data_IF_758038412476
#
_entry.id   IF_758038412476
#
_cell.length_a   1.000
_cell.length_b   1.000
_cell.length_c   1.000
_cell.angle_alpha   90.00
_cell.angle_beta   90.00
_cell.angle_gamma   90.00
#
_symmetry.space_group_name_H-M   'P 1'
#
loop_
_entity.id
_entity.type
_entity.pdbx_description
1 polymer ?
#
# COMPACT_ATOMS: atom_id res chain seq x y z
N UNK A 1 -29.03 15.22 -32.16
CA UNK A 1 -29.11 14.32 -31.98
C UNK A 1 -27.72 13.68 -31.10
N UNK A 2 -27.43 14.19 -29.95
CA UNK A 2 -26.09 14.25 -29.06
C UNK A 2 -26.11 13.26 -28.43
N UNK A 3 -24.80 12.17 -28.74
CA UNK A 3 -24.50 11.06 -28.20
C UNK A 3 -23.92 11.93 -26.81
N UNK A 4 -24.56 11.74 -25.38
CA UNK A 4 -24.01 11.96 -24.51
C UNK A 4 -22.89 10.70 -24.44
N UNK A 5 -21.49 11.36 -24.20
CA UNK A 5 -20.31 10.35 -23.92
C UNK A 5 -20.44 10.37 -22.35
N UNK A 6 -21.14 8.84 -21.80
CA UNK A 6 -20.61 8.50 -20.36
C UNK A 6 -19.22 8.37 -19.84
N UNK A 7 -19.13 9.53 -19.06
CA UNK A 7 -17.47 9.49 -18.58
C UNK A 7 -17.55 8.37 -17.36
N UNK A 8 -17.25 7.30 -17.94
CA UNK A 8 -16.87 6.19 -16.27
C UNK A 8 -15.20 6.83 -16.26
N UNK A 9 -15.68 7.36 -14.78
CA UNK A 9 -14.78 7.46 -14.01
C UNK A 9 -14.54 6.62 -12.96
N UNK A 10 -13.51 5.44 -13.04
CA UNK A 10 -13.01 4.87 -12.17
C UNK A 10 -12.25 5.04 -11.11
N UNK A 11 -12.96 4.75 -9.81
CA UNK A 11 -12.50 5.05 -8.70
C UNK A 11 -11.52 4.34 -8.38
N UNK A 12 -9.67 4.41 -8.37
CA UNK A 12 -8.97 4.21 -8.26
C UNK A 12 -8.95 2.86 -6.39
N UNK A 13 -8.40 2.49 -6.87
CA UNK A 13 -8.28 1.50 -4.92
C UNK A 13 -7.94 2.11 -4.03
N UNK A 14 -6.63 3.52 -4.56
CA UNK A 14 -6.18 4.13 -3.52
C UNK A 14 -6.41 5.45 -3.75
N UNK A 15 -7.76 5.78 -4.84
CA UNK A 15 -7.58 7.34 -5.39
C UNK A 15 -8.36 8.40 -4.61
N UNK A 16 -7.95 9.19 -5.33
CA UNK A 16 -8.17 11.10 -5.59
C UNK A 16 -9.20 10.78 -6.09
N UNK A 17 -9.90 11.66 -5.25
CA UNK A 17 -11.33 12.00 -5.46
C UNK A 17 -11.02 13.21 -6.47
N UNK A 18 -11.47 13.60 -7.49
CA UNK A 18 -12.01 14.78 -7.67
C UNK A 18 -13.26 15.13 -7.94
N UNK A 19 -13.01 15.90 -7.14
CA UNK A 19 -14.65 16.31 -6.62
C UNK A 19 -15.39 16.72 -7.73
N UNK A 20 -16.40 16.32 -8.18
CA UNK A 20 -17.04 17.04 -9.16
C UNK A 20 -18.04 17.86 -8.85
N UNK A 21 -18.40 19.12 -8.87
CA UNK A 21 -19.52 19.89 -8.20
C UNK A 21 -20.50 20.04 -8.51
N UNK A 22 -21.32 19.62 -7.65
CA UNK A 22 -22.99 19.02 -7.81
C UNK A 22 -23.77 17.97 -7.55
N UNK A 23 -23.05 17.10 -6.85
CA UNK A 23 -23.21 16.05 -6.63
C UNK A 23 -23.12 15.77 -5.03
N UNK A 24 -23.84 15.07 -4.05
CA UNK A 24 -23.25 14.75 -2.71
C UNK A 24 -22.28 13.91 -2.90
N UNK A 25 -21.05 13.97 -2.59
CA UNK A 25 -19.77 13.31 -3.22
C UNK A 25 -19.91 11.95 -2.42
N UNK A 26 -20.85 11.93 -1.40
CA UNK A 26 -21.24 10.75 -0.80
C UNK A 26 -21.97 9.49 -1.41
N UNK A 27 -23.01 10.18 -2.65
CA UNK A 27 -23.80 9.31 -3.07
C UNK A 27 -22.81 8.44 -4.40
N UNK A 28 -21.63 9.29 -4.98
CA UNK A 28 -21.13 8.95 -6.15
C UNK A 28 -20.04 8.36 -5.51
N UNK A 29 -19.17 8.47 -4.42
CA UNK A 29 -18.67 7.38 -3.62
C UNK A 29 -19.45 5.95 -3.23
N UNK A 30 -20.06 6.20 -2.82
CA UNK A 30 -20.91 4.93 -2.85
C UNK A 30 -21.69 3.94 -4.27
N UNK A 31 -21.56 4.97 -4.86
CA UNK A 31 -22.12 4.10 -6.51
C UNK A 31 -21.10 3.71 -6.92
N UNK A 32 -19.62 4.53 -7.07
CA UNK A 32 -18.29 4.11 -7.70
C UNK A 32 -18.02 2.59 -7.04
N UNK A 33 -17.83 2.88 -5.31
CA UNK A 33 -17.67 1.21 -4.43
C UNK A 33 -18.03 0.50 -4.94
N UNK A 34 -19.79 0.30 -5.05
CA UNK A 34 -20.95 -0.30 -5.38
C UNK A 34 -20.91 -1.42 -6.85
N UNK A 35 -20.71 -0.02 -7.70
CA UNK A 35 -20.96 -0.70 -8.95
C UNK A 35 -19.69 -0.99 -9.50
N UNK A 36 -18.28 -1.40 -8.96
CA UNK A 36 -17.11 -1.97 -9.38
C UNK A 36 -17.23 -3.55 -8.59
N UNK A 37 -17.78 -3.26 -6.81
CA UNK A 37 -18.17 -3.98 -6.47
C UNK A 37 -19.02 -5.45 -6.95
N UNK A 38 -20.09 -4.78 -7.67
CA UNK A 38 -21.55 -5.43 -8.07
C UNK A 38 -21.14 -6.05 -9.76
N UNK A 39 -20.16 -5.16 -10.06
CA UNK A 39 -19.83 -6.03 -11.62
C UNK A 39 -19.11 -7.32 -11.15
N UNK A 40 -18.10 -7.16 -10.09
CA UNK A 40 -17.24 -8.59 -10.19
C UNK A 40 -17.90 -10.04 -9.26
N UNK A 41 -18.65 -9.23 -8.20
CA UNK A 41 -19.03 -10.56 -6.80
C UNK A 41 -20.54 -10.52 -6.99
N UNK A 42 -21.96 -10.89 -7.04
CA UNK A 42 -22.90 -11.59 -5.89
C UNK A 42 -23.59 -10.44 -5.53
N UNK A 43 -24.20 -9.40 -6.32
CA UNK A 43 -25.57 -8.75 -5.96
C UNK A 43 -26.35 -8.62 -7.66
N UNK A 44 -27.45 -9.30 -7.58
CA UNK A 44 -28.21 -9.74 -8.83
C UNK A 44 -28.76 -8.00 -9.12
N UNK A 45 -29.12 -7.58 -10.14
CA UNK A 45 -29.45 -6.25 -10.62
C UNK A 45 -30.96 -6.02 -9.66
N UNK A 46 -31.44 -7.57 -10.03
CA UNK A 46 -33.04 -7.66 -8.95
C UNK A 46 -32.76 -7.09 -7.30
N UNK A 47 -31.78 -7.33 -6.58
CA UNK A 47 -31.25 -7.17 -5.17
C UNK A 47 -31.64 -5.61 -5.66
N UNK A 48 -30.63 -4.91 -6.68
CA UNK A 48 -30.57 -3.37 -6.22
C UNK A 48 -31.87 -2.67 -6.59
N UNK A 49 -32.33 -2.90 -7.33
CA UNK A 49 -33.77 -2.67 -7.68
C UNK A 49 -34.75 -2.77 -7.18
N UNK A 50 -34.79 -3.97 -6.29
CA UNK A 50 -35.61 -3.90 -4.90
C UNK A 50 -35.26 -2.87 -3.72
N UNK A 51 -33.63 -2.93 -3.26
CA UNK A 51 -33.54 -1.99 -1.93
C UNK A 51 -33.89 -0.37 -2.61
N UNK A 52 -33.75 -0.17 -4.08
CA UNK A 52 -34.17 0.80 -4.31
C UNK A 52 -35.48 1.88 -4.17
N UNK A 53 -36.57 0.60 -4.45
CA UNK A 53 -38.01 0.88 -4.43
C UNK A 53 -38.89 1.05 -3.99
N UNK A 54 -38.67 0.67 -2.48
CA UNK A 54 -39.60 0.58 -1.07
C UNK A 54 -39.21 0.93 0.29
N UNK A 55 -37.89 1.37 0.55
CA UNK A 55 -37.37 1.87 1.43
C UNK A 55 -37.58 3.10 1.92
N UNK A 56 -38.17 3.38 3.52
CA UNK A 56 -37.89 4.32 4.50
C UNK A 56 -36.44 5.04 4.47
N UNK A 57 -36.47 6.13 3.74
CA UNK A 57 -35.36 7.08 4.10
C UNK A 57 -34.18 6.49 4.79
N UNK A 58 -35.03 6.44 6.09
CA UNK A 58 -34.05 5.92 7.31
C UNK A 58 -33.65 4.61 7.23
N UNK A 59 -34.14 3.64 6.63
CA UNK A 59 -33.83 2.50 6.55
C UNK A 59 -32.88 1.98 5.33
N UNK A 60 -33.14 2.62 4.09
CA UNK A 60 -32.01 2.84 2.98
C UNK A 60 -30.55 3.44 3.83
N UNK A 61 -30.67 4.36 4.63
CA UNK A 61 -29.64 4.48 5.22
C UNK A 61 -28.86 3.34 6.17
N UNK A 62 -29.57 2.98 7.04
CA UNK A 62 -29.24 1.36 7.72
C UNK A 62 -28.31 0.73 7.27
N UNK A 63 -29.31 0.26 5.79
CA UNK A 63 -28.96 -0.72 4.58
C UNK A 63 -27.65 -0.23 3.72
N UNK A 64 -27.45 1.06 3.35
CA UNK A 64 -25.87 1.75 3.17
C UNK A 64 -25.15 1.77 4.23
N UNK A 65 -25.00 1.85 5.34
CA UNK A 65 -24.33 1.75 6.89
C UNK A 65 -23.30 0.34 7.14
N UNK A 66 -24.57 -0.61 6.97
CA UNK A 66 -24.59 -1.96 7.59
C UNK A 66 -23.64 -2.69 6.27
N UNK A 67 -23.81 -2.42 4.77
CA UNK A 67 -22.83 -2.55 3.52
C UNK A 67 -21.50 -2.16 3.77
N UNK A 68 -21.28 -0.82 4.30
CA UNK A 68 -20.10 -0.36 4.33
C UNK A 68 -19.20 -0.84 5.86
N UNK A 69 -19.94 -1.00 6.91
CA UNK A 69 -19.64 -1.75 8.07
C UNK A 69 -18.98 -2.94 7.49
N UNK A 70 -19.97 -4.02 7.21
CA UNK A 70 -19.44 -5.15 6.51
C UNK A 70 -18.19 -5.02 5.78
N UNK A 71 -18.27 -4.24 4.59
CA UNK A 71 -16.58 -4.33 3.64
C UNK A 71 -15.57 -4.14 4.52
N UNK A 72 -15.86 -2.74 5.08
CA UNK A 72 -14.55 -2.82 6.34
C UNK A 72 -14.51 -3.51 7.39
N UNK A 73 -15.20 -4.37 8.08
CA UNK A 73 -15.38 -4.95 9.17
C UNK A 73 -14.46 -6.03 9.02
N UNK A 74 -14.44 -6.84 7.46
CA UNK A 74 -14.08 -7.88 7.14
C UNK A 74 -12.97 -8.14 7.55
N UNK A 75 -12.40 -9.25 8.10
CA UNK A 75 -11.06 -9.41 8.86
C UNK A 75 -9.90 -8.77 8.04
N UNK A 76 -10.27 -9.05 6.52
CA UNK A 76 -9.16 -8.69 5.81
C UNK A 76 -8.70 -7.44 5.37
N UNK A 77 -9.91 -6.71 5.87
CA UNK A 77 -9.83 -4.63 4.88
C UNK A 77 -8.73 -4.12 6.45
N UNK A 78 -9.50 -4.75 7.34
CA UNK A 78 -8.84 -3.57 8.96
C UNK A 78 -6.98 -4.31 8.94
N UNK A 79 -6.99 -5.09 8.58
CA UNK A 79 -5.31 -5.90 8.71
C UNK A 79 -4.08 -4.97 8.03
N UNK A 80 -3.63 -4.13 8.25
CA UNK A 80 -3.04 -3.55 7.61
C UNK A 80 -1.65 -4.56 6.91
N UNK A 81 -2.10 -5.57 8.13
CA UNK A 81 -0.90 -6.68 7.92
C UNK A 81 -1.27 -8.13 8.14
N UNK A 82 -1.42 -8.89 7.80
CA UNK A 82 -2.00 -10.06 7.59
C UNK A 82 -1.13 -11.31 8.75
N UNK A 83 -2.21 -11.14 9.67
CA UNK A 83 -1.59 -12.51 11.21
C UNK A 83 -2.18 -13.37 10.93
N UNK A 84 -1.57 -14.57 11.46
CA UNK A 84 -2.22 -15.82 11.74
C UNK A 84 -2.89 -15.66 12.94
N UNK A 85 -2.82 -15.21 13.95
CA UNK A 85 -3.23 -15.03 14.94
C UNK A 85 -4.63 -13.71 15.24
N UNK A 86 -5.51 -14.11 16.15
CA UNK A 86 -6.82 -13.64 16.54
C UNK A 86 -6.64 -12.89 17.47
N UNK A 87 -5.11 -12.64 18.30
CA UNK A 87 -4.66 -12.54 19.18
C UNK A 87 -4.20 -10.91 19.08
N UNK A 88 -5.06 -9.56 19.15
CA UNK A 88 -4.17 -7.98 19.51
C UNK A 88 -2.95 -8.17 20.11
N UNK A 89 -2.45 -8.44 20.58
CA UNK A 89 -1.02 -8.38 21.39
C UNK A 89 0.20 -9.40 20.08
N UNK A 90 -0.13 -9.97 19.77
CA UNK A 90 0.59 -11.02 18.49
C UNK A 90 0.92 -10.19 17.33
N UNK A 91 -0.36 -9.87 16.76
CA UNK A 91 -0.71 -8.60 15.67
C UNK A 91 0.44 -7.13 15.86
N UNK A 92 0.32 -6.65 16.95
CA UNK A 92 1.44 -6.06 17.14
C UNK A 92 2.85 -5.67 17.42
N UNK A 93 3.17 -6.73 18.16
CA UNK A 93 4.07 -7.70 17.85
C UNK A 93 5.05 -7.95 16.89
N UNK A 94 4.05 -8.65 15.73
CA UNK A 94 4.89 -8.70 14.84
C UNK A 94 4.80 -7.14 13.90
N UNK A 95 3.99 -6.49 13.90
CA UNK A 95 4.32 -4.93 13.39
C UNK A 95 5.69 -4.45 13.78
N UNK A 96 5.82 -4.51 15.27
CA UNK A 96 7.03 -4.01 15.58
C UNK A 96 8.77 -4.89 15.36
N UNK A 97 8.12 -6.15 15.25
CA UNK A 97 9.26 -7.00 14.33
C UNK A 97 9.48 -6.89 13.07
N UNK A 98 8.19 -6.43 12.04
CA UNK A 98 8.44 -5.90 11.13
C UNK A 98 8.83 -4.63 11.11
N UNK A 99 8.51 -3.60 11.93
CA UNK A 99 9.69 -2.32 11.75
C UNK A 99 10.64 -2.36 11.88
N UNK A 100 11.23 -3.34 13.03
CA UNK A 100 12.79 -3.24 13.24
C UNK A 100 13.49 -3.88 12.24
N UNK A 101 13.03 -5.19 11.28
CA UNK A 101 14.12 -5.81 10.61
C UNK A 101 13.96 -4.83 9.08
N UNK A 102 12.57 -3.67 9.39
CA UNK A 102 12.65 -3.03 7.71
C UNK A 102 13.94 -1.62 7.51
N UNK A 103 13.96 -0.81 9.31
CA UNK A 103 14.61 0.08 9.77
C UNK A 103 15.90 -0.01 10.32
N UNK A 104 16.78 -1.48 10.61
CA UNK A 104 17.92 -1.86 11.15
C UNK A 104 17.76 -0.92 12.65
N UNK A 105 16.63 -1.25 13.63
CA UNK A 105 16.94 -0.51 15.26
C UNK A 105 16.79 -1.64 16.30
N UNK A 106 17.37 -1.17 17.30
CA UNK A 106 17.18 -2.18 18.23
C UNK A 106 15.69 -2.91 18.97
N UNK A 107 15.27 -1.85 19.26
CA UNK A 107 14.16 -2.17 19.72
C UNK A 107 12.71 -1.43 18.61
N UNK A 108 11.72 -2.20 18.86
CA UNK A 108 10.75 -1.52 18.60
C UNK A 108 9.28 -1.58 19.26
N UNK A 109 8.88 -1.23 20.06
CA UNK A 109 7.86 -0.98 21.12
C UNK A 109 6.29 -0.14 20.09
N UNK A 110 5.19 -1.00 20.45
CA UNK A 110 3.79 -0.27 20.03
C UNK A 110 2.67 -0.26 21.65
N UNK A 111 2.26 0.89 21.53
CA UNK A 111 1.27 0.67 23.16
C UNK A 111 0.05 1.31 22.40
N UNK A 112 -0.99 1.19 23.16
CA UNK A 112 -2.05 1.54 22.62
C UNK A 112 -2.75 1.82 23.46
N UNK A 113 -3.28 3.26 23.45
CA UNK A 113 -4.56 4.32 24.29
C UNK A 113 -5.68 3.04 24.60
N UNK A 114 -6.02 2.52 26.44
CA UNK A 114 -6.85 1.80 26.82
C UNK A 114 -7.00 2.65 28.17
N UNK A 115 -8.47 1.97 28.60
CA UNK A 115 -8.48 2.32 30.06
C UNK A 115 -8.41 4.04 30.26
N UNK A 116 -9.50 4.39 29.79
CA UNK A 116 -9.30 6.07 30.57
C UNK A 116 -7.95 6.62 30.59
N UNK A 117 -7.20 6.98 29.07
CA UNK A 117 -6.07 7.44 28.13
C UNK A 117 -4.90 6.46 29.38
N UNK A 118 -4.70 5.19 29.48
CA UNK A 118 -3.50 5.05 29.53
C UNK A 118 -2.95 3.81 28.37
N UNK A 119 -1.34 4.37 28.37
CA UNK A 119 -0.65 3.66 27.35
C UNK A 119 -0.39 2.39 27.99
N UNK A 120 -0.96 1.08 27.02
CA UNK A 120 -0.27 -0.25 27.50
C UNK A 120 0.16 -0.64 26.33
N UNK A 121 1.35 -1.48 26.51
CA UNK A 121 2.18 -2.43 25.84
C UNK A 121 1.23 -3.42 25.35
N UNK A 122 1.00 -3.15 23.89
CA UNK A 122 0.51 -4.38 23.19
C UNK A 122 0.96 -4.55 21.84
N UNK A 123 2.42 -4.35 21.65
CA UNK A 123 3.47 -4.60 20.81
C UNK A 123 4.80 -4.49 21.14
N UNK A 124 5.29 -5.61 20.71
CA UNK A 124 6.95 -5.97 21.65
C UNK A 124 8.28 -6.29 20.67
N UNK A 125 9.01 -5.89 20.11
CA UNK A 125 9.82 -6.03 19.46
C UNK A 125 10.94 -7.62 19.68
N UNK A 126 11.43 -7.03 21.19
CA UNK A 126 11.76 -8.25 22.11
C UNK A 126 10.63 -8.68 23.53
N UNK A 127 11.37 -9.59 24.09
CA UNK A 127 10.49 -10.32 25.27
C UNK A 127 11.11 -9.08 26.75
N UNK A 128 11.25 -7.92 26.53
CA UNK A 128 11.81 -6.75 27.69
C UNK A 128 10.66 -6.10 27.81
N UNK A 129 10.01 -6.31 29.07
CA UNK A 129 8.74 -5.61 29.39
C UNK A 129 9.62 -4.11 30.00
N UNK A 130 9.27 -3.19 29.42
CA UNK A 130 9.59 -1.81 29.97
C UNK A 130 8.76 -0.74 30.02
N UNK A 131 8.06 0.14 30.43
CA UNK A 131 7.13 1.04 30.86
C UNK A 131 7.23 2.03 29.92
N UNK A 132 6.30 2.89 29.50
CA UNK A 132 6.67 3.54 28.43
C UNK A 132 6.74 5.03 29.32
N UNK A 133 7.83 5.89 29.04
CA UNK A 133 8.06 7.25 29.94
C UNK A 133 7.49 7.88 29.01
N UNK A 134 6.36 8.56 28.67
CA UNK A 134 5.65 9.25 27.78
C UNK A 134 4.72 9.83 28.13
N UNK A 135 3.52 10.85 28.38
CA UNK A 135 2.21 10.70 29.14
C UNK A 135 1.53 11.35 27.52
N UNK A 136 0.27 10.64 27.66
CA UNK A 136 -1.03 11.32 26.55
C UNK A 136 -0.71 12.70 26.20
N UNK A 137 -0.96 13.87 27.00
CA UNK A 137 -0.22 15.11 26.88
C UNK A 137 0.67 15.71 25.97
N UNK A 138 1.87 15.24 26.03
CA UNK A 138 3.18 14.92 25.31
C UNK A 138 2.39 14.03 23.59
N UNK A 139 1.92 13.17 23.70
CA UNK A 139 1.58 12.94 22.47
C UNK A 139 0.44 13.86 21.66
N UNK A 140 -0.45 14.85 21.80
CA UNK A 140 -1.13 15.08 21.63
C UNK A 140 -0.59 16.68 21.13
N UNK A 141 0.58 16.88 21.23
CA UNK A 141 0.56 18.17 20.73
C UNK A 141 1.97 18.19 19.53
N UNK A 142 2.82 16.87 19.59
CA UNK A 142 4.21 16.75 18.61
C UNK A 142 3.88 15.60 18.19
N UNK A 143 4.52 15.61 16.93
CA UNK A 143 4.65 14.58 15.80
C UNK A 143 5.90 13.50 16.14
N UNK A 144 6.62 14.46 16.45
CA UNK A 144 7.75 13.48 16.94
C UNK A 144 8.38 13.79 18.15
N UNK A 145 8.38 12.81 19.07
CA UNK A 145 9.43 13.14 20.27
C UNK A 145 10.56 12.00 20.98
N UNK A 146 11.85 12.98 21.17
CA UNK A 146 12.76 12.18 20.99
C UNK A 146 13.28 12.62 22.97
N UNK A 147 12.73 11.27 23.18
CA UNK A 147 13.75 11.30 24.93
C UNK A 147 14.10 10.35 25.80
N UNK A 148 15.10 9.87 26.37
CA UNK A 148 16.10 9.29 26.59
C UNK A 148 16.59 8.14 25.63
N UNK A 149 16.78 8.28 24.77
CA UNK A 149 17.16 7.54 23.69
C UNK A 149 16.22 6.67 22.77
N UNK A 150 15.27 7.04 23.05
CA UNK A 150 14.40 6.71 22.37
C UNK A 150 13.54 7.59 21.54
N UNK A 151 13.11 7.27 20.49
CA UNK A 151 11.73 8.44 19.49
C UNK A 151 10.56 7.76 19.25
N UNK A 152 9.69 8.53 20.18
CA UNK A 152 8.31 8.06 19.98
C UNK A 152 7.70 8.84 18.83
N UNK A 153 6.81 8.25 18.43
CA UNK A 153 5.86 8.82 16.46
C UNK A 153 4.52 7.87 17.43
N UNK A 154 4.00 9.55 17.95
CA UNK A 154 2.06 8.85 17.98
C UNK A 154 1.09 8.42 16.66
N UNK A 155 0.69 7.59 17.35
CA UNK A 155 -0.52 6.88 16.60
C UNK A 155 -1.98 7.60 16.45
N UNK A 156 -1.85 8.70 15.41
CA UNK A 156 -2.85 9.69 15.38
C UNK A 156 -4.43 9.08 14.65
N UNK A 157 -5.47 9.57 14.80
CA UNK A 157 -6.52 9.66 13.77
C UNK A 157 -7.29 10.88 13.82
N UNK A 158 -7.18 11.92 12.62
CA UNK A 158 -6.90 13.14 12.90
C UNK A 158 -6.44 13.88 13.90
N UNK A 159 -6.79 14.49 14.94
CA UNK A 159 -5.23 15.24 16.17
C UNK A 159 -5.89 14.38 17.25
N UNK A 160 -6.31 12.81 17.67
CA UNK A 160 -6.44 12.15 18.90
C UNK A 160 -5.67 10.98 18.73
N UNK A 161 -4.62 10.95 19.92
CA UNK A 161 -3.55 9.92 19.72
C UNK A 161 -4.46 8.74 20.52
N UNK A 162 -4.14 7.92 19.76
CA UNK A 162 -4.67 6.40 20.18
C UNK A 162 -3.80 5.46 20.50
N UNK A 163 -2.69 5.79 20.49
CA UNK A 163 -1.66 4.70 20.70
C UNK A 163 0.14 5.78 20.17
N UNK A 164 1.13 5.23 20.58
CA UNK A 164 2.57 5.39 20.15
C UNK A 164 3.35 4.22 19.61
N UNK A 165 3.61 4.42 18.60
CA UNK A 165 5.31 3.86 18.52
C UNK A 165 6.39 4.12 18.78
N UNK A 166 7.34 3.32 20.13
CA UNK A 166 8.42 3.58 20.59
C UNK A 166 9.66 3.05 20.22
N UNK A 167 10.84 3.48 19.48
CA UNK A 167 11.95 2.86 18.73
C UNK A 167 13.01 3.34 19.66
N UNK A 168 14.01 2.52 20.09
CA UNK A 168 15.57 2.49 20.28
C UNK A 168 16.22 2.30 19.12
N UNK A 169 16.93 3.46 19.17
CA UNK A 169 18.43 3.15 18.01
C UNK A 169 19.56 4.09 19.02
N UNK A 170 20.47 3.33 18.63
CA UNK A 170 22.10 4.03 18.49
C UNK A 170 22.40 5.56 17.87
N UNK A 171 21.77 5.23 16.55
CA UNK A 171 21.78 5.87 15.57
C UNK A 171 20.83 7.02 15.35
N UNK A 172 21.17 7.88 14.63
CA UNK A 172 19.67 8.99 14.26
C UNK A 172 18.95 8.19 12.56
N UNK A 173 17.95 8.08 13.01
CA UNK A 173 17.12 7.32 12.08
C UNK A 173 17.32 8.35 10.95
N UNK A 174 16.98 7.90 9.27
CA UNK A 174 17.18 8.89 8.35
C UNK A 174 15.89 9.35 7.38
N UNK A 175 15.44 10.36 7.53
CA UNK A 175 14.55 10.93 6.99
C UNK A 175 13.47 10.35 6.16
N UNK A 176 13.73 9.39 5.37
CA UNK A 176 13.29 8.23 4.78
C UNK A 176 12.09 7.14 5.38
N UNK A 177 13.23 6.70 6.57
CA UNK A 177 13.02 6.13 7.44
C UNK A 177 11.85 6.27 8.56
N UNK A 178 12.11 7.45 8.99
CA UNK A 178 11.58 8.28 9.80
C UNK A 178 9.97 8.58 9.42
N UNK A 179 10.16 8.98 7.62
CA UNK A 179 9.23 9.12 7.21
C UNK A 179 7.93 7.98 7.20
N UNK A 180 8.65 6.71 6.83
CA UNK A 180 8.33 5.33 6.63
C UNK A 180 7.56 5.06 8.04
N UNK A 181 8.03 4.99 8.90
CA UNK A 181 7.41 4.53 10.40
C UNK A 181 6.14 5.90 10.64
N UNK A 182 6.37 7.53 10.49
CA UNK A 182 5.61 7.99 10.61
C UNK A 182 3.87 7.77 9.90
N UNK A 183 4.39 7.31 8.30
CA UNK A 183 3.38 6.65 7.61
C UNK A 183 2.94 5.18 8.03
N UNK A 184 3.56 4.48 8.99
CA UNK A 184 2.98 3.26 9.66
C UNK A 184 1.99 3.57 11.11
N UNK A 185 2.69 4.64 11.97
CA UNK A 185 1.76 5.49 12.71
C UNK A 185 0.39 5.59 12.09
N UNK A 186 0.69 6.58 10.99
CA UNK A 186 -0.89 7.50 10.61
C UNK A 186 -1.62 6.59 10.06
N UNK A 187 -1.29 5.44 9.28
CA UNK A 187 -2.21 4.52 9.00
C UNK A 187 -2.97 3.17 10.01
N UNK A 188 -1.64 2.81 11.17
CA UNK A 188 -2.36 2.49 12.47
C UNK A 188 -3.54 2.78 12.98
N UNK A 189 -2.61 4.63 13.79
CA UNK A 189 -3.91 5.06 13.93
C UNK A 189 -5.51 5.23 13.28
N UNK A 190 -5.34 5.82 12.33
CA UNK A 190 -7.26 5.60 11.06
C UNK A 190 -7.20 4.54 11.42
N UNK A 191 -6.71 3.37 11.23
CA UNK A 191 -7.29 1.80 11.15
C UNK A 191 -7.82 1.60 12.92
N UNK A 192 -7.57 1.71 13.67
CA UNK A 192 -7.70 1.59 15.13
C UNK A 192 -9.31 2.61 15.09
N UNK A 193 -9.27 3.74 15.09
CA UNK A 193 -10.19 4.63 15.09
C UNK A 193 -11.71 4.39 14.19
N UNK A 194 -11.15 3.71 12.93
CA UNK A 194 -12.10 3.28 11.91
C UNK A 194 -12.77 1.99 12.20
N UNK A 195 -11.80 1.13 13.30
CA UNK A 195 -12.96 0.00 14.07
C UNK A 195 -13.51 0.57 14.85
N UNK A 196 -12.76 1.11 15.95
CA UNK A 196 -14.21 1.83 17.08
C UNK A 196 -15.01 2.27 16.48
N UNK A 197 -14.82 3.06 15.31
CA UNK A 197 -16.61 3.96 14.60
C UNK A 197 -17.31 2.97 13.48
N UNK A 198 -16.53 1.54 13.47
CA UNK A 198 -17.08 0.55 12.90
C UNK A 198 -18.31 -0.06 14.25
N UNK A 199 -17.52 -0.46 15.00
CA UNK A 199 -18.64 -1.45 16.30
C UNK A 199 -19.68 -0.20 16.55
N UNK A 200 -18.74 1.34 17.14
CA UNK A 200 -20.03 2.68 17.20
C UNK A 200 -21.15 2.46 15.88
N UNK A 201 -20.88 2.72 15.07
CA UNK A 201 -22.08 2.63 13.89
C UNK A 201 -23.26 1.30 14.02
N UNK A 202 -22.61 -0.02 14.04
CA UNK A 202 -23.12 -0.83 14.19
C UNK A 202 -24.18 -0.70 15.59
N UNK A 203 -23.94 -1.04 16.71
CA UNK A 203 -24.78 -0.17 18.11
C UNK A 203 -25.79 0.62 17.37
N UNK A 204 -25.84 1.95 16.35
CA UNK A 204 -26.61 2.37 16.06
C UNK A 204 -27.51 2.05 15.09
N UNK A 205 -26.90 0.80 13.97
CA UNK A 205 -27.74 0.17 13.23
C UNK A 205 -29.05 -0.63 14.35
N UNK A 206 -28.17 -0.97 14.77
CA UNK A 206 -29.10 -2.13 15.94
C UNK A 206 -30.33 -1.55 16.81
N UNK A 207 -29.67 -0.64 17.25
CA UNK A 207 -30.76 0.49 18.07
C UNK A 207 -31.70 1.56 17.12
N UNK A 208 -32.77 2.07 18.06
CA UNK A 208 -33.61 3.19 17.53
C UNK A 208 -33.24 4.65 17.56
N UNK A 209 -31.86 4.95 16.56
CA UNK A 209 -31.43 5.81 16.18
C UNK A 209 -31.67 6.75 15.57
N UNK A 210 -31.85 8.18 15.62
CA UNK A 210 -31.69 9.68 14.99
C UNK A 210 -31.84 9.07 13.41
N UNK A 211 -32.36 8.96 12.23
CA UNK A 211 -31.77 9.62 10.80
C UNK A 211 -30.37 10.82 10.57
N UNK A 212 -30.57 11.59 11.83
CA UNK A 212 -29.44 12.65 12.30
C UNK A 212 -28.13 11.53 12.23
N UNK A 213 -28.10 10.69 13.62
CA UNK A 213 -27.13 10.08 14.15
C UNK A 213 -26.61 9.11 12.67
N UNK A 214 -27.14 8.68 12.20
CA UNK A 214 -27.06 7.76 11.45
C UNK A 214 -26.28 8.36 9.97
N UNK A 215 -26.63 9.35 10.02
CA UNK A 215 -25.88 10.59 8.84
C UNK A 215 -24.49 10.97 9.45
N UNK A 216 -24.77 10.73 10.39
CA UNK A 216 -23.18 11.40 11.11
C UNK A 216 -22.42 10.58 11.05
N UNK A 217 -22.83 9.29 11.43
CA UNK A 217 -21.74 7.98 11.29
C UNK A 217 -21.42 7.47 10.16
N UNK A 218 -22.16 7.57 9.06
CA UNK A 218 -21.71 8.01 7.75
C UNK A 218 -21.08 8.85 7.16
N UNK A 219 -20.62 10.00 7.72
CA UNK A 219 -20.00 11.24 7.18
C UNK A 219 -18.28 10.78 7.51
N UNK A 220 -18.60 10.68 9.56
CA UNK A 220 -17.52 9.95 10.03
C UNK A 220 -16.80 8.64 9.26
N UNK A 221 -17.13 8.04 9.24
CA UNK A 221 -16.76 6.30 8.34
C UNK A 221 -16.27 6.62 7.10
N UNK A 222 -17.05 7.88 6.19
CA UNK A 222 -16.62 7.93 4.95
C UNK A 222 -15.31 8.96 4.82
N UNK A 223 -15.23 9.87 5.99
CA UNK A 223 -13.79 10.95 6.33
C UNK A 223 -12.70 9.37 6.05
N UNK A 224 -12.94 8.85 7.61
CA UNK A 224 -12.22 7.71 7.99
C UNK A 224 -11.57 6.56 6.80
N UNK A 225 -12.06 6.34 5.61
CA UNK A 225 -12.22 5.62 5.14
C UNK A 225 -11.24 6.10 3.71
N UNK A 226 -11.90 7.62 3.58
CA UNK A 226 -10.58 8.47 3.10
C UNK A 226 -9.15 8.48 3.49
N UNK A 227 -9.35 9.00 4.41
CA UNK A 227 -7.97 9.55 4.91
C UNK A 227 -6.66 7.44 5.26
N UNK A 228 -7.66 6.73 5.37
CA UNK A 228 -6.77 5.26 5.26
C UNK A 228 -6.31 5.09 3.80
N UNK A 229 -7.28 5.44 2.69
CA UNK A 229 -6.37 5.46 1.08
C UNK A 229 -5.24 6.40 1.37
N UNK A 230 -5.77 7.32 1.92
CA UNK A 230 -4.17 8.08 1.64
C UNK A 230 -3.45 8.10 2.07
N UNK A 231 -3.36 7.75 3.42
CA UNK A 231 -2.13 6.74 4.12
C UNK A 231 -1.67 5.73 3.60
N UNK A 232 -2.73 4.53 2.75
CA UNK A 232 -2.20 3.72 2.15
C UNK A 232 -1.18 3.64 1.01
N UNK A 233 -1.58 5.31 0.44
CA UNK A 233 -0.86 5.24 -0.40
C UNK A 233 0.38 5.84 -0.41
N UNK A 234 0.53 6.95 0.62
CA UNK A 234 1.63 7.63 1.21
C UNK A 234 2.46 6.80 1.84
N UNK A 235 1.88 4.90 2.02
CA UNK A 235 2.85 4.23 3.40
C UNK A 235 3.73 3.51 1.92
N UNK A 236 3.13 3.44 0.57
CA UNK A 236 3.74 2.60 -0.57
C UNK A 236 4.74 3.63 -1.35
N UNK A 237 4.66 4.54 -0.88
CA UNK A 237 5.50 5.81 -1.83
C UNK A 237 6.72 6.21 -0.40
N UNK A 238 6.37 5.90 0.44
CA UNK A 238 7.52 5.93 1.72
C UNK A 238 8.70 4.81 1.75
N UNK A 239 7.55 3.37 1.49
CA UNK A 239 8.37 2.38 1.23
C UNK A 239 9.30 2.09 0.10
N UNK A 240 8.87 3.08 -1.14
CA UNK A 240 9.75 2.75 -2.50
C UNK A 240 10.55 3.29 -2.23
N UNK A 241 10.37 4.79 -1.38
CA UNK A 241 11.65 5.88 -1.32
C UNK A 241 13.37 5.27 0.11
N UNK A 242 12.54 5.10 0.79
CA UNK A 242 12.85 3.44 1.64
C UNK A 242 14.27 2.64 0.94
N UNK A 243 13.36 2.08 0.23
CA UNK A 243 14.06 1.14 -0.56
C UNK A 243 15.32 1.46 -1.74
N UNK A 244 14.24 2.41 -2.40
CA UNK A 244 15.44 3.16 -3.22
C UNK A 244 16.80 3.47 -2.78
N UNK A 245 16.50 4.20 -1.70
CA UNK A 245 17.87 4.72 -0.48
C UNK A 245 19.00 3.80 -0.37
N UNK A 246 18.15 2.68 0.06
CA UNK A 246 19.08 1.58 0.53
C UNK A 246 20.05 1.16 -0.35
N UNK A 247 19.14 0.47 -1.76
CA UNK A 247 19.73 0.42 -2.79
C UNK A 247 20.67 0.84 -3.41
N UNK A 248 21.24 2.18 -2.98
CA UNK A 248 22.00 3.33 -3.63
C UNK A 248 21.60 3.72 -5.26
N UNK A 249 20.42 3.19 -5.18
CA UNK A 249 19.72 3.82 -6.45
C UNK A 249 19.14 5.40 -6.73
N UNK A 250 19.44 5.81 -7.99
CA UNK A 250 19.02 7.09 -7.88
C UNK A 250 17.75 7.40 -7.36
N UNK A 251 17.31 8.70 -6.54
CA UNK A 251 16.06 8.77 -6.03
C UNK A 251 14.88 9.32 -6.24
N UNK A 252 14.49 8.00 -7.38
CA UNK A 252 13.38 7.99 -8.14
C UNK A 252 13.21 6.68 -9.28
N UNK A 253 13.81 5.57 -9.42
CA UNK A 253 14.11 4.90 -10.30
C UNK A 253 12.65 3.61 -9.92
N UNK A 254 12.66 3.28 -9.15
CA UNK A 254 11.14 2.64 -8.94
C UNK A 254 10.10 3.25 -8.96
N UNK A 255 9.94 5.14 -8.92
CA UNK A 255 9.00 5.83 -9.37
C UNK A 255 8.70 5.95 -10.55
N UNK A 256 10.06 5.96 -11.21
CA UNK A 256 10.20 6.05 -12.97
C UNK A 256 9.56 5.09 -13.62
N UNK A 257 10.14 3.37 -13.39
CA UNK A 257 9.74 2.18 -13.79
C UNK A 257 8.42 2.55 -13.36
N UNK A 258 7.49 2.75 -12.30
CA UNK A 258 5.91 2.62 -12.08
C UNK A 258 5.28 3.59 -12.87
N UNK A 259 5.49 4.82 -13.06
CA UNK A 259 5.12 5.86 -13.75
C UNK A 259 5.22 5.59 -15.88
N UNK A 260 6.35 4.61 -16.21
CA UNK A 260 6.43 3.64 -16.88
C UNK A 260 5.16 2.59 -16.87
N UNK A 261 5.20 1.71 -15.96
CA UNK A 261 4.23 0.56 -16.39
C UNK A 261 2.88 1.25 -16.02
N UNK A 262 2.63 2.81 -15.48
CA UNK A 262 0.95 3.13 -15.66
C UNK A 262 0.83 3.51 -17.26
N UNK A 263 2.00 3.98 -18.06
CA UNK A 263 1.47 4.74 -18.88
C UNK A 263 1.58 3.63 -19.96
N UNK A 264 2.20 2.76 -19.95
CA UNK A 264 2.17 0.99 -20.60
C UNK A 264 0.49 1.03 -20.35
N UNK A 265 0.07 0.49 -19.48
CA UNK A 265 -1.01 0.15 -19.19
C UNK A 265 -2.27 1.09 -19.92
N UNK A 266 -2.13 2.40 -19.70
CA UNK A 266 -3.40 3.17 -20.20
C UNK A 266 -3.76 2.95 -21.85
N UNK A 267 -2.13 2.64 -22.30
CA UNK A 267 -2.25 2.39 -23.78
C UNK A 267 -2.51 1.12 -24.16
N UNK A 268 -2.30 0.31 -23.24
CA UNK A 268 -2.68 -1.24 -23.39
C UNK A 268 -4.55 -1.05 -23.35
N UNK A 269 -4.93 0.34 -22.60
CA UNK A 269 -6.82 0.53 -22.51
C UNK A 269 -6.78 -0.43 -21.28
N UNK A 270 -5.87 -1.18 -20.31
CA UNK A 270 -6.40 -1.92 -19.20
C UNK A 270 -7.18 -0.67 -18.07
N UNK A 271 -7.91 -1.42 -17.03
CA UNK A 271 -8.92 -0.52 -16.48
C UNK A 271 -8.13 0.14 -15.29
N UNK A 272 -8.67 0.94 -14.53
CA UNK A 272 -8.17 1.95 -13.36
C UNK A 272 -7.28 0.90 -12.42
N UNK A 273 -8.46 -0.25 -11.83
CA UNK A 273 -7.92 -0.68 -10.75
C UNK A 273 -6.73 -1.58 -10.97
N UNK A 274 -6.89 -2.38 -12.65
CA UNK A 274 -5.15 -3.27 -12.73
C UNK A 274 -4.46 -2.19 -12.96
N UNK A 275 -4.58 -0.85 -13.29
CA UNK A 275 -3.33 0.06 -13.64
C UNK A 275 -2.95 0.70 -12.45
N UNK A 276 -3.52 0.61 -11.10
CA UNK A 276 -2.94 0.92 -10.01
C UNK A 276 -2.17 -0.06 -9.28
N UNK A 277 -3.02 -1.43 -9.43
CA UNK A 277 -1.93 -2.35 -8.64
C UNK A 277 -0.65 -2.50 -9.71
N UNK A 278 -0.38 -2.52 -10.69
CA UNK A 278 0.76 -2.51 -11.71
C UNK A 278 1.64 -1.45 -11.04
N UNK A 279 1.12 -0.15 -11.08
CA UNK A 279 1.71 1.11 -10.60
C UNK A 279 2.51 0.74 -9.30
N UNK A 280 1.58 0.14 -8.39
CA UNK A 280 2.17 0.08 -6.80
C UNK A 280 2.71 -1.35 -7.31
N UNK A 281 3.06 -2.45 -7.84
CA UNK A 281 4.21 -3.14 -8.20
C UNK A 281 5.22 -2.74 -8.64
N UNK A 282 5.02 -1.78 -9.61
CA UNK A 282 5.89 -1.42 -10.24
C UNK A 282 7.01 -0.03 -9.16
N UNK A 283 6.43 0.52 -8.20
CA UNK A 283 7.29 1.41 -6.84
C UNK A 283 7.64 0.25 -6.00
N UNK A 284 7.03 -1.08 -5.92
CA UNK A 284 7.36 -2.19 -4.81
C UNK A 284 8.15 -3.58 -5.16
N UNK A 285 8.80 -3.30 -6.26
CA UNK A 285 9.69 -4.58 -7.26
C UNK A 285 10.61 -4.53 -6.81
N UNK A 286 11.20 -3.79 -6.22
CA UNK A 286 13.08 -3.88 -5.31
C UNK A 286 12.59 -4.09 -3.62
N UNK A 287 11.85 -4.32 -3.18
CA UNK A 287 11.16 -4.22 -1.45
C UNK A 287 12.06 -5.15 -1.00
N UNK A 288 12.45 -6.12 -1.72
CA UNK A 288 13.16 -7.74 -0.93
C UNK A 288 14.54 -6.64 -0.52
N UNK A 289 15.39 -5.78 -1.61
CA UNK A 289 16.44 -5.24 -0.78
C UNK A 289 16.44 -4.06 0.47
N UNK A 290 15.31 -3.91 0.93
CA UNK A 290 15.08 -3.35 2.38
C UNK A 290 15.72 -4.39 3.22
N UNK A 291 15.95 -5.61 3.09
CA UNK A 291 16.56 -6.19 4.19
C UNK A 291 18.06 -6.54 3.91
N UNK A 292 18.39 -6.01 2.73
CA UNK A 292 19.83 -6.27 2.37
C UNK A 292 20.55 -5.70 3.20
N UNK A 293 22.17 -5.66 3.60
CA UNK A 293 22.79 -5.07 4.54
C UNK A 293 23.60 -3.91 3.73
N UNK A 294 23.41 -2.62 3.92
CA UNK A 294 24.31 -1.55 3.40
C UNK A 294 25.34 -1.93 2.58
N UNK A 295 26.06 -2.64 3.49
CA UNK A 295 27.53 -3.27 2.75
C UNK A 295 27.17 -3.82 1.39
N UNK A 296 26.65 -4.47 1.53
CA UNK A 296 26.44 -5.01 0.05
C UNK A 296 25.98 -4.07 -1.53
N UNK A 297 25.97 -2.98 -1.18
CA UNK A 297 25.43 -2.12 -1.80
C UNK A 297 27.02 -0.88 -2.14
N UNK A 298 27.57 -0.82 -0.96
CA UNK A 298 29.03 -0.15 -0.69
C UNK A 298 30.30 -0.93 -1.34
N UNK A 299 30.10 -2.39 -1.70
CA UNK A 299 30.60 -3.23 -1.88
C UNK A 299 31.67 -3.25 -3.16
N UNK A 300 32.57 -2.19 -3.82
CA UNK A 300 32.78 -2.41 -5.44
C UNK A 300 34.15 -3.62 -5.57
N UNK A 301 33.87 -4.55 -4.37
CA UNK A 301 34.32 -5.88 -4.73
C UNK A 301 33.86 -6.97 -5.02
N UNK A 302 34.62 -7.94 -5.31
CA UNK A 302 33.93 -9.61 -5.47
C UNK A 302 32.81 -9.63 -3.97
N UNK A 303 31.41 -9.74 -4.35
CA UNK A 303 30.80 -10.57 -3.16
C UNK A 303 30.87 -11.87 -2.67
N UNK A 304 30.55 -12.04 -1.89
CA UNK A 304 30.77 -13.75 -1.13
C UNK A 304 29.76 -14.23 -1.93
N UNK A 305 29.82 -15.52 -1.75
CA UNK A 305 28.76 -16.84 -2.33
C UNK A 305 27.75 -16.45 -1.21
N UNK A 306 27.52 -16.01 -0.08
CA UNK A 306 26.12 -15.76 1.32
C UNK A 306 26.12 -14.45 0.77
N UNK A 307 26.61 -13.65 0.40
CA UNK A 307 26.05 -12.09 -0.14
C UNK A 307 25.29 -12.71 -1.81
N UNK A 308 25.96 -13.42 -2.64
CA UNK A 308 25.11 -13.35 -3.84
C UNK A 308 24.12 -14.02 -3.76
N UNK A 309 24.00 -15.28 -2.54
CA UNK A 309 22.55 -15.93 -2.34
C UNK A 309 21.57 -14.91 -1.66
N UNK A 310 21.60 -13.76 -0.95
CA UNK A 310 20.84 -13.07 -0.41
C UNK A 310 20.46 -12.00 -1.43
N UNK A 311 21.03 -11.66 -2.24
CA UNK A 311 20.74 -10.88 -3.58
C UNK A 311 20.23 -11.36 -4.49
N UNK A 312 19.99 -12.92 -4.87
CA UNK A 312 19.33 -13.83 -5.33
C UNK A 312 18.06 -13.82 -4.87
N UNK A 313 17.86 -14.37 -3.54
CA UNK A 313 16.44 -14.46 -2.82
C UNK A 313 15.85 -13.05 -2.21
N UNK A 314 16.29 -12.09 -2.89
CA UNK A 314 15.45 -10.86 -2.36
C UNK A 314 14.41 -10.46 -2.55
N UNK A 315 14.14 -11.02 -3.88
CA UNK A 315 12.64 -11.02 -4.35
C UNK A 315 11.46 -11.92 -3.68
N UNK A 316 11.97 -13.06 -3.16
CA UNK A 316 11.18 -13.81 -2.40
C UNK A 316 10.75 -12.91 -0.83
N UNK A 317 11.76 -12.70 -0.33
CA UNK A 317 12.08 -11.84 1.21
C UNK A 317 10.93 -10.70 1.33
N UNK A 318 10.84 -9.82 -0.25
CA UNK A 318 10.12 -8.88 -0.83
C UNK A 318 8.71 -9.49 -0.72
N UNK A 319 8.21 -10.28 -1.72
CA UNK A 319 7.53 -11.12 -1.52
C UNK A 319 6.52 -11.54 -0.75
N UNK A 320 7.34 -12.01 0.54
CA UNK A 320 6.93 -12.53 1.61
C UNK A 320 6.66 -11.38 2.72
N UNK A 321 6.98 -10.47 2.54
CA UNK A 321 7.03 -8.99 3.25
C UNK A 321 5.52 -8.54 2.76
N UNK A 322 5.58 -8.73 1.80
CA UNK A 322 4.07 -7.92 1.22
C UNK A 322 3.22 -8.33 1.14
N UNK A 323 3.10 -10.03 1.26
CA UNK A 323 2.30 -10.80 1.40
C UNK A 323 1.75 -11.06 2.81
N UNK A 324 2.24 -10.50 3.57
CA UNK A 324 1.94 -10.15 5.20
C UNK A 324 0.79 -8.33 5.40
N UNK A 325 0.63 -8.01 3.93
CA UNK A 325 0.49 -6.81 4.24
C UNK A 325 -0.85 -6.82 3.31
N UNK A 326 -2.42 -6.80 3.21
CA UNK A 326 -3.37 -7.08 2.97
C UNK A 326 -3.68 -6.61 1.50
N UNK A 327 -3.81 -5.02 1.64
CA UNK A 327 -4.21 -4.23 0.66
C UNK A 327 -3.18 -4.27 -0.50
N UNK A 328 -1.99 -4.75 -0.09
CA UNK A 328 -1.07 -5.22 -1.06
C UNK A 328 -0.64 -6.70 -1.58
N UNK A 329 -1.23 -7.31 -1.27
CA UNK A 329 -1.60 -8.90 -1.73
C UNK A 329 -1.76 -9.65 -3.32
N UNK A 330 -2.24 -8.05 -3.59
CA UNK A 330 -2.78 -8.39 -4.91
C UNK A 330 -1.70 -8.16 -6.13
N UNK A 331 -0.66 -7.15 -5.65
CA UNK A 331 0.53 -6.70 -5.95
C UNK A 331 1.58 -8.13 -6.63
N UNK A 332 2.16 -8.79 -5.85
CA UNK A 332 2.60 -10.01 -5.28
C UNK A 332 2.71 -10.77 -6.43
N UNK A 333 1.94 -11.28 -7.24
CA UNK A 333 2.07 -11.90 -7.99
C UNK A 333 3.06 -11.07 -9.35
N UNK A 334 2.79 -9.63 -9.23
CA UNK A 334 3.25 -9.32 -10.39
C UNK A 334 5.00 -8.86 -9.96
N UNK A 335 5.34 -8.73 -9.00
CA UNK A 335 6.63 -8.71 -8.72
C UNK A 335 7.22 -10.02 -8.64
N UNK A 336 6.39 -11.11 -8.24
CA UNK A 336 6.85 -12.64 -8.18
C UNK A 336 7.69 -13.02 -9.33
N UNK A 337 6.81 -12.80 -10.42
CA UNK A 337 7.22 -13.01 -11.82
C UNK A 337 8.02 -12.29 -12.50
N UNK A 338 8.60 -10.85 -12.19
CA UNK A 338 8.56 -9.56 -12.96
C UNK A 338 10.47 -10.17 -13.93
N UNK A 339 10.71 -10.86 -13.24
CA UNK A 339 12.35 -11.49 -13.65
C UNK A 339 11.98 -12.69 -15.11
N UNK A 340 10.85 -13.10 -14.82
CA UNK A 340 10.79 -13.86 -16.21
C UNK A 340 10.79 -13.65 -17.23
N UNK A 341 10.88 -14.24 -18.58
CA UNK A 341 11.30 -14.02 -20.23
C UNK A 341 10.55 -14.43 -20.87
N UNK A 342 9.89 -13.56 -21.72
CA UNK A 342 9.17 -14.41 -22.86
C UNK A 342 9.51 -15.85 -23.39
N UNK A 343 10.75 -16.18 -23.85
CA UNK A 343 10.77 -17.29 -24.11
C UNK A 343 11.19 -18.65 -22.94
N UNK A 344 11.06 -17.78 -21.71
CA UNK A 344 11.26 -18.97 -20.96
C UNK A 344 12.84 -19.07 -20.48
N UNK A 345 13.63 -17.97 -20.59
CA UNK A 345 14.41 -18.19 -20.10
C UNK A 345 14.67 -17.25 -18.75
N UNK A 346 13.65 -16.98 -18.32
CA UNK A 346 13.42 -15.92 -16.66
C UNK A 346 13.67 -17.06 -15.63
N UNK A 347 13.32 -16.61 -14.31
CA UNK A 347 13.01 -17.08 -13.33
C UNK A 347 11.42 -16.01 -12.52
N UNK A 348 11.19 -17.08 -11.46
CA UNK A 348 11.44 -18.09 -10.51
C UNK A 348 11.25 -19.75 -11.38
N UNK A 349 10.72 -19.93 -12.21
CA UNK A 349 9.47 -20.60 -12.56
C UNK A 349 9.81 -21.35 -14.26
N UNK A 350 10.66 -20.08 -14.81
CA UNK A 350 10.74 -20.00 -16.66
C UNK A 350 9.44 -20.28 -17.28
N UNK A 351 8.26 -19.39 -16.69
CA UNK A 351 7.27 -19.33 -17.51
C UNK A 351 7.41 -18.78 -18.57
N UNK A 352 6.57 -18.71 -20.08
CA UNK A 352 6.50 -18.44 -21.21
C UNK A 352 5.36 -17.27 -21.51
N UNK A 353 5.73 -16.84 -22.44
CA UNK A 353 4.88 -15.86 -23.05
C UNK A 353 3.36 -15.74 -22.33
N UNK A 354 2.55 -15.77 -22.52
CA UNK A 354 1.13 -15.71 -21.94
C UNK A 354 0.74 -15.71 -20.22
N UNK A 355 1.59 -17.39 -19.96
CA UNK A 355 1.99 -17.69 -19.06
C UNK A 355 2.39 -16.35 -17.99
N UNK A 356 3.36 -15.30 -17.96
CA UNK A 356 3.93 -14.91 -17.13
C UNK A 356 2.69 -13.41 -17.17
N UNK A 357 2.25 -13.28 -16.26
CA UNK A 357 1.43 -12.37 -15.79
C UNK A 357 1.49 -10.87 -16.55
N UNK A 358 0.70 -10.41 -17.14
CA UNK A 358 0.76 -9.14 -17.62
C UNK A 358 1.30 -7.98 -17.10
N UNK A 359 0.69 -7.53 -16.20
CA UNK A 359 1.19 -6.67 -14.81
C UNK A 359 2.85 -7.33 -14.73
N UNK A 360 3.54 -8.41 -14.79
CA UNK A 360 4.78 -8.96 -14.84
C UNK A 360 5.65 -8.62 -16.24
N UNK A 361 4.99 -8.38 -16.92
CA UNK A 361 6.00 -8.65 -18.30
C UNK A 361 5.73 -6.90 -18.85
N UNK A 362 4.74 -5.91 -18.42
CA UNK A 362 4.77 -4.62 -18.33
C UNK A 362 5.98 -4.46 -17.09
N UNK A 363 5.92 -4.29 -15.94
CA UNK A 363 6.71 -3.87 -14.95
C UNK A 363 8.63 -4.44 -15.59
N UNK A 364 8.84 -5.58 -15.78
CA UNK A 364 9.58 -5.97 -16.51
C UNK A 364 10.27 -5.15 -17.83
N UNK A 365 9.41 -4.94 -18.62
CA UNK A 365 10.07 -3.86 -19.64
C UNK A 365 9.84 -2.17 -19.35
N UNK A 366 9.40 -2.05 -18.57
CA UNK A 366 9.37 -0.85 -17.87
C UNK A 366 10.49 -0.50 -17.01
N UNK A 367 11.42 -1.20 -16.17
CA UNK A 367 12.36 -1.60 -15.79
C UNK A 367 13.40 -1.82 -16.37
N UNK A 368 13.41 -2.75 -17.40
CA UNK A 368 14.75 -2.36 -18.35
C UNK A 368 14.96 -1.33 -18.93
N UNK A 369 13.60 -0.42 -19.26
CA UNK A 369 14.20 0.98 -19.76
C UNK A 369 14.57 1.99 -19.04
N UNK A 370 13.97 1.88 -17.68
CA UNK A 370 14.26 2.68 -16.57
C UNK A 370 16.00 2.64 -16.59
N UNK A 371 15.71 1.26 -16.21
CA UNK A 371 17.48 1.20 -15.92
C UNK A 371 18.36 1.41 -16.58
N UNK A 372 18.14 1.64 -17.87
CA UNK A 372 19.02 1.73 -19.39
C UNK A 372 19.64 3.29 -18.74
N UNK A 373 18.26 4.12 -18.97
CA UNK A 373 18.03 5.28 -18.91
C UNK A 373 17.97 6.48 -18.23
N UNK A 374 18.80 5.10 -17.04
CA UNK A 374 18.75 6.44 -15.60
C UNK A 374 20.21 6.04 -15.27
N UNK A 375 21.43 7.21 -14.84
CA UNK A 375 22.71 7.34 -13.97
C UNK A 375 22.69 6.05 -13.12
N UNK A 376 23.64 5.60 -13.13
CA UNK A 376 24.24 4.63 -11.80
C UNK A 376 25.38 4.58 -11.72
N UNK A 377 25.75 4.61 -10.30
CA UNK A 377 27.22 4.60 -9.47
C UNK A 377 28.29 4.50 -10.72
N UNK A 378 28.38 3.44 -11.56
CA UNK A 378 29.07 2.99 -12.65
C UNK A 378 28.69 2.84 -13.90
N UNK A 379 27.88 3.58 -14.37
CA UNK A 379 27.36 3.73 -15.77
C UNK A 379 26.76 5.00 -15.97
N UNK A 380 26.53 5.92 -16.99
CA UNK A 380 25.95 7.25 -17.02
C UNK A 380 24.78 6.44 -17.81
N UNK A 381 23.58 7.27 -17.48
CA UNK A 381 22.11 6.94 -18.54
C UNK A 381 22.73 6.95 -20.16
N UNK A 382 22.22 5.76 -20.76
CA UNK A 382 22.12 5.63 -21.92
C UNK A 382 20.76 6.20 -22.79
N UNK A 383 21.49 6.77 -24.11
CA UNK A 383 20.45 7.37 -24.67
C UNK A 383 19.00 7.07 -24.77
N UNK A 384 17.92 7.64 -24.90
CA UNK A 384 16.61 7.23 -25.15
C UNK A 384 16.14 6.43 -26.69
N UNK A 385 16.48 6.72 -27.17
CA UNK A 385 16.73 5.98 -29.23
C UNK A 385 17.05 4.94 -28.68
N UNK A 386 18.75 4.51 -28.38
CA UNK A 386 19.17 4.11 -28.18
C UNK A 386 18.84 2.53 -26.93
N UNK A 387 18.24 2.90 -25.85
CA UNK A 387 17.27 2.45 -25.14
C UNK A 387 16.38 1.21 -25.93
N UNK A 388 15.33 1.92 -26.69
CA UNK A 388 14.30 1.42 -27.11
C UNK A 388 14.89 0.69 -28.70
N UNK A 389 15.87 1.25 -29.36
CA UNK A 389 16.32 -0.08 -29.92
C UNK A 389 16.74 -1.35 -29.51
N UNK A 390 17.17 -1.39 -28.54
CA UNK A 390 17.58 -2.52 -27.70
C UNK A 390 16.23 -3.29 -27.40
N UNK A 391 15.45 -2.69 -26.98
CA UNK A 391 14.39 -3.35 -26.12
C UNK A 391 13.16 -3.96 -27.62
N UNK A 392 13.08 -3.23 -28.57
CA UNK A 392 12.95 -3.33 -29.97
C UNK A 392 13.78 -4.51 -30.34
N UNK A 393 14.54 -5.12 -29.96
CA UNK A 393 15.90 -6.11 -31.01
C UNK A 393 15.60 -7.37 -30.35
N UNK A 394 15.03 -7.27 -28.80
CA UNK A 394 14.60 -8.18 -28.08
C UNK A 394 12.89 -8.39 -27.84
N UNK A 395 12.32 -7.51 -28.54
CA UNK A 395 10.64 -7.89 -28.66
C UNK A 395 10.56 -9.46 -29.02
N UNK A 396 9.27 -9.92 -28.15
CA UNK A 396 9.15 -11.29 -28.71
C UNK A 396 10.27 -12.67 -28.07
N UNK A 397 11.33 -12.18 -27.51
CA UNK A 397 12.26 -12.80 -27.08
C UNK A 397 12.18 -12.90 -25.37
N UNK A 398 12.41 -11.61 -24.99
CA UNK A 398 12.86 -11.45 -23.72
C UNK A 398 11.24 -10.56 -23.03
N UNK A 399 11.34 -9.45 -24.13
CA UNK A 399 10.00 -8.93 -23.89
C UNK A 399 8.97 -8.95 -24.65
N UNK A 400 7.34 -8.93 -24.35
CA UNK A 400 6.64 -8.77 -25.08
C UNK A 400 6.30 -7.84 -26.15
N UNK A 401 5.88 -8.47 -27.04
CA UNK A 401 5.79 -7.96 -28.12
C UNK A 401 4.78 -6.47 -27.72
N UNK A 402 3.42 -6.37 -27.41
CA UNK A 402 2.81 -5.43 -27.59
C UNK A 402 2.52 -4.40 -26.23
N UNK A 403 3.74 -5.23 -24.92
CA UNK A 403 4.17 -4.51 -23.79
C UNK A 403 5.38 -3.29 -24.51
N UNK A 404 6.32 -3.48 -25.22
CA UNK A 404 7.34 -3.31 -26.25
C UNK A 404 6.24 -1.56 -26.87
N UNK A 405 5.90 -2.39 -28.24
CA UNK A 405 5.09 -1.47 -28.77
C UNK A 405 4.18 -0.15 -28.11
N UNK A 406 3.65 -0.65 -26.88
CA UNK A 406 2.79 0.49 -26.06
C UNK A 406 4.17 1.47 -25.27
N UNK A 407 4.92 1.17 -25.02
CA UNK A 407 5.98 1.36 -24.48
C UNK A 407 6.76 2.69 -25.35
N UNK A 408 6.83 2.69 -26.55
CA UNK A 408 7.46 3.22 -27.46
C UNK A 408 6.25 4.23 -28.35
N UNK A 409 5.18 4.28 -27.97
CA UNK A 409 4.13 4.97 -28.37
C UNK A 409 3.97 6.12 -27.25
N UNK A 410 4.60 6.33 -25.62
CA UNK A 410 4.92 7.06 -24.67
C UNK A 410 6.25 7.82 -24.14
N UNK A 411 7.15 7.14 -25.06
CA UNK A 411 8.39 8.31 -25.07
C UNK A 411 8.57 8.80 -26.43
#
# INVERSE_FOLDING_TARGET
MDKEEKKQTGVSLFGQSEYLVGSDPIEEMFALNLGDFISENLISEDLAKKISSKSNKKERLKNQLKELTDIYSSKNTLCVLNFSSNEETAIYTSIAKSIVQMIEVETCRIYLVKDGNKLVLTGNSTNNEQHCNIELDELTHNELIEKDGFTYIPMRSSSVPVGVIEILTERKLDEDFLELVMNIANLLGTTITLQNEIEHTNKLIDNESSEFELKQARAELTALIGDLCDYQQNFVEALANAVDKKGQYTVSHSRNTAKLARGICKKLGLNEKTTDLIYYAGLLQNIGKITLPEKIFANNGKLSPEELQKIKNHTNVGVNLLMNINFLSEVVPYITYQTERVDGSGTPEGLKGQSIPLGSRIIATADAYSAMTSDRPYRKAMDSEKAIEIIKSEAGIKWDKDVVNALTQII
#
